data_IF_234043474616
#
_entry.id   IF_234043474616
#
_cell.length_a   1.000
_cell.length_b   1.000
_cell.length_c   1.000
_cell.angle_alpha   90.00
_cell.angle_beta   90.00
_cell.angle_gamma   90.00
#
_symmetry.space_group_name_H-M   'P 1'
#
loop_
_entity.id
_entity.type
_entity.pdbx_description
1 polymer ?
#
# COMPACT_ATOMS: atom_id res chain seq x y z
N UNK A 1 -52.22 36.01 -6.21
CA UNK A 1 -51.74 36.53 -4.93
C UNK A 1 -50.18 36.04 -5.57
N UNK A 2 -49.76 37.89 -5.71
CA UNK A 2 -48.67 37.89 -5.57
C UNK A 2 -47.88 37.86 -4.47
N UNK A 3 -46.52 37.08 -4.34
CA UNK A 3 -45.49 37.52 -3.48
C UNK A 3 -44.34 38.03 -3.93
N UNK A 4 -43.66 38.82 -3.40
CA UNK A 4 -42.92 40.47 -3.98
C UNK A 4 -41.47 39.70 -3.29
N UNK A 5 -40.59 39.69 -3.72
CA UNK A 5 -38.99 40.27 -3.73
C UNK A 5 -38.79 40.89 -2.09
N UNK A 6 -37.34 40.15 -1.65
CA UNK A 6 -36.60 41.00 -0.90
C UNK A 6 -34.94 40.57 -1.06
N UNK A 7 -35.01 41.07 -2.09
CA UNK A 7 -32.75 41.11 -2.55
C UNK A 7 -32.89 42.20 -1.16
N UNK A 8 -31.52 41.40 -0.78
CA UNK A 8 -30.63 41.79 0.54
C UNK A 8 -29.54 42.18 0.17
N UNK A 9 -29.44 43.41 -0.12
CA UNK A 9 -27.53 43.98 -0.68
C UNK A 9 -27.01 43.61 0.41
N UNK A 10 -25.60 43.36 0.10
CA UNK A 10 -24.52 42.92 0.67
C UNK A 10 -23.93 44.15 1.40
N UNK A 11 -23.15 44.56 2.59
CA UNK A 11 -22.82 45.78 3.30
C UNK A 11 -21.12 46.16 2.27
N UNK A 12 -21.17 47.24 2.01
CA UNK A 12 -19.57 48.04 1.62
C UNK A 12 -19.03 47.95 2.68
N UNK A 13 -17.64 47.24 2.23
CA UNK A 13 -16.67 46.72 3.36
C UNK A 13 -15.21 48.41 2.84
N UNK A 14 -15.52 49.18 3.87
CA UNK A 14 -14.44 50.22 4.03
C UNK A 14 -13.17 49.88 3.51
N UNK A 15 -12.73 50.36 2.51
CA UNK A 15 -10.96 50.36 2.29
C UNK A 15 -10.59 51.31 3.18
N UNK A 16 -9.89 51.16 4.41
CA UNK A 16 -9.16 51.83 4.94
C UNK A 16 -7.26 51.89 4.33
N UNK A 17 -6.95 52.96 3.89
CA UNK A 17 -5.69 53.38 3.37
C UNK A 17 -4.94 53.36 4.87
N UNK A 18 -3.79 52.37 4.89
CA UNK A 18 -2.79 52.60 5.47
C UNK A 18 -1.62 52.41 4.72
N UNK A 19 -1.49 53.99 4.59
CA UNK A 19 -0.15 54.08 4.11
C UNK A 19 1.13 53.90 5.16
N UNK A 20 2.00 53.15 5.37
CA UNK A 20 3.12 52.77 6.49
C UNK A 20 4.42 52.86 5.25
N UNK A 21 4.96 54.03 5.98
CA UNK A 21 6.33 54.61 5.45
C UNK A 21 7.68 53.17 5.72
N UNK A 22 8.77 53.32 4.66
CA UNK A 22 9.59 52.48 4.54
C UNK A 22 10.72 53.19 5.19
N UNK A 23 11.05 52.74 6.18
CA UNK A 23 12.60 53.46 6.78
C UNK A 23 13.77 52.38 5.68
N UNK A 24 14.15 53.20 5.21
CA UNK A 24 15.80 53.09 4.40
C UNK A 24 16.53 52.13 5.83
N UNK A 25 16.67 51.20 5.59
CA UNK A 25 17.61 50.68 6.70
C UNK A 25 18.99 50.58 6.08
N UNK A 26 20.10 51.03 6.29
CA UNK A 26 21.39 50.83 5.89
C UNK A 26 22.11 49.65 5.72
N UNK A 27 22.60 49.35 5.00
CA UNK A 27 23.67 47.92 4.34
C UNK A 27 24.78 47.78 5.16
N UNK A 28 24.45 47.13 6.52
CA UNK A 28 25.74 46.45 7.09
C UNK A 28 26.01 45.41 6.47
N UNK A 29 27.31 45.07 5.87
CA UNK A 29 28.05 44.34 5.25
C UNK A 29 28.11 43.05 6.47
N UNK A 30 27.23 42.31 7.06
CA UNK A 30 27.17 41.26 7.34
C UNK A 30 28.06 39.78 6.70
N UNK A 31 29.15 39.64 7.00
CA UNK A 31 30.07 38.29 6.23
C UNK A 31 28.98 36.88 6.94
N UNK A 32 28.69 36.78 5.76
CA UNK A 32 27.57 35.46 5.82
C UNK A 32 28.40 34.37 6.21
N UNK A 33 28.71 33.82 7.32
CA UNK A 33 29.35 32.59 7.68
C UNK A 33 28.30 31.45 7.25
N UNK A 34 28.69 31.06 6.02
CA UNK A 34 28.08 29.74 5.46
C UNK A 34 28.44 28.53 5.99
N UNK A 35 27.14 28.46 7.28
CA UNK A 35 27.65 26.93 8.03
C UNK A 35 27.41 25.77 6.97
N UNK A 36 28.04 24.92 6.60
CA UNK A 36 27.99 24.04 5.98
C UNK A 36 26.73 23.29 5.72
N UNK A 37 25.70 23.97 5.09
CA UNK A 37 24.70 23.02 4.75
C UNK A 37 24.72 21.19 5.16
N UNK A 38 23.89 21.09 5.95
CA UNK A 38 23.96 19.39 6.61
C UNK A 38 23.58 18.24 4.87
N UNK A 39 23.08 18.94 3.53
CA UNK A 39 22.70 18.57 2.19
C UNK A 39 24.15 18.45 1.62
N UNK A 40 25.19 19.30 1.96
CA UNK A 40 26.20 19.16 1.59
C UNK A 40 27.04 17.56 1.68
N UNK A 41 27.05 17.40 2.86
CA UNK A 41 27.76 16.50 3.66
C UNK A 41 26.96 15.11 2.89
N UNK A 42 26.06 14.81 2.68
CA UNK A 42 25.22 13.48 2.45
C UNK A 42 25.45 13.24 1.06
N UNK A 43 25.78 13.90 0.00
CA UNK A 43 26.63 14.25 -1.46
C UNK A 43 27.97 13.86 -1.05
N UNK A 44 28.85 14.42 -0.69
CA UNK A 44 29.96 13.62 -0.39
C UNK A 44 30.38 12.11 0.00
N UNK A 45 29.77 11.71 1.23
CA UNK A 45 29.20 10.08 1.29
C UNK A 45 29.17 9.69 0.67
N UNK A 46 28.27 9.70 -0.47
CA UNK A 46 27.53 9.18 -1.45
C UNK A 46 28.87 8.61 -2.83
N UNK A 47 29.83 9.28 -2.87
CA UNK A 47 31.09 9.06 -3.49
C UNK A 47 31.83 7.92 -3.32
N UNK A 48 32.23 7.47 -2.17
CA UNK A 48 32.93 6.69 -1.61
C UNK A 48 33.19 4.87 -1.49
N UNK A 49 31.71 4.88 -1.61
CA UNK A 49 31.66 3.40 -1.01
C UNK A 49 31.08 2.47 -2.27
N UNK A 50 31.95 2.22 -3.15
CA UNK A 50 31.81 1.02 -4.34
C UNK A 50 31.30 -0.14 -3.48
N UNK A 51 30.14 -0.38 -3.38
CA UNK A 51 29.60 -1.65 -2.63
C UNK A 51 30.65 -2.63 -3.56
N UNK A 52 31.12 -3.58 -3.24
CA UNK A 52 31.86 -4.84 -3.36
C UNK A 52 30.63 -5.96 -2.79
N UNK A 53 29.77 -6.39 -3.38
CA UNK A 53 28.99 -7.42 -3.22
C UNK A 53 29.75 -8.71 -2.70
N UNK A 54 29.98 -9.07 -1.65
CA UNK A 54 30.16 -10.40 -0.68
C UNK A 54 29.75 -11.66 -1.21
N UNK A 55 29.96 -12.09 -3.02
CA UNK A 55 29.48 -13.25 -3.31
C UNK A 55 30.32 -14.43 -2.58
N UNK A 56 29.29 -14.50 -1.49
CA UNK A 56 29.69 -16.09 -1.21
C UNK A 56 29.43 -16.93 -1.97
N UNK A 57 30.22 -17.71 -2.31
CA UNK A 57 29.94 -18.81 -3.21
C UNK A 57 28.55 -19.88 -2.66
N UNK A 58 27.43 -19.51 -3.65
CA UNK A 58 26.63 -20.67 -3.43
C UNK A 58 26.89 -22.05 -3.03
N UNK A 59 26.24 -22.80 -1.54
CA UNK A 59 26.63 -24.17 -1.40
C UNK A 59 26.04 -25.00 -3.00
N UNK A 60 26.22 -25.73 -3.58
CA UNK A 60 25.76 -26.47 -5.05
C UNK A 60 24.96 -27.37 -4.29
N UNK A 61 23.54 -27.36 -4.13
CA UNK A 61 22.33 -27.14 -3.66
C UNK A 61 21.99 -28.28 -4.61
N UNK A 62 21.89 -29.73 -4.21
CA UNK A 62 20.59 -30.56 -4.81
C UNK A 62 19.28 -29.98 -5.21
N UNK A 63 18.98 -29.57 -6.34
CA UNK A 63 17.33 -28.86 -6.36
C UNK A 63 16.29 -29.75 -5.97
N UNK A 64 15.76 -29.79 -4.59
CA UNK A 64 14.68 -30.50 -4.56
C UNK A 64 13.84 -30.30 -5.78
N UNK A 65 13.03 -31.55 -6.27
CA UNK A 65 11.70 -31.19 -7.36
C UNK A 65 10.97 -31.13 -6.39
N UNK A 66 10.67 -29.30 -6.56
CA UNK A 66 9.71 -28.85 -6.28
C UNK A 66 7.99 -28.79 -6.89
N UNK A 67 7.14 -29.55 -6.18
CA UNK A 67 6.49 -30.21 -7.08
C UNK A 67 5.00 -28.77 -7.22
N UNK A 68 4.89 -28.74 -8.63
CA UNK A 68 4.17 -27.58 -9.52
C UNK A 68 2.61 -26.89 -8.76
N UNK A 69 2.46 -27.66 -7.60
CA UNK A 69 1.01 -27.40 -7.41
C UNK A 69 1.02 -26.45 -5.67
N UNK A 70 1.81 -25.76 -5.64
CA UNK A 70 1.74 -24.60 -4.94
C UNK A 70 2.61 -23.61 -4.98
N UNK A 71 2.09 -22.81 -5.79
CA UNK A 71 2.78 -21.68 -6.06
C UNK A 71 2.03 -20.25 -5.42
N UNK A 72 2.47 -20.23 -4.60
CA UNK A 72 1.47 -19.07 -3.38
C UNK A 72 1.52 -18.04 -4.53
N UNK A 73 0.28 -17.00 -5.14
CA UNK A 73 0.29 -15.77 -5.77
C UNK A 73 1.86 -14.86 -4.64
N UNK A 74 2.61 -14.17 -5.83
CA UNK A 74 3.85 -13.70 -5.29
C UNK A 74 3.33 -12.33 -5.13
N UNK A 75 3.22 -11.47 -4.44
CA UNK A 75 3.11 -10.22 -4.02
C UNK A 75 3.73 -9.51 -4.99
N UNK A 76 2.85 -8.48 -5.51
CA UNK A 76 3.06 -7.41 -6.89
C UNK A 76 3.21 -6.12 -6.49
N UNK A 77 4.73 -5.56 -6.65
CA UNK A 77 4.95 -4.27 -6.34
C UNK A 77 3.62 -3.11 -6.63
N UNK A 78 3.25 -2.81 -6.05
CA UNK A 78 2.09 -1.35 -6.38
C UNK A 78 2.70 -0.90 -7.28
N UNK A 79 3.88 0.01 -7.43
CA UNK A 79 3.91 0.91 -8.74
C UNK A 79 3.94 0.08 -10.11
N UNK A 80 4.23 -1.34 -10.21
CA UNK A 80 4.24 -2.33 -11.73
C UNK A 80 2.28 -2.60 -11.61
N UNK A 81 1.98 -2.99 -11.18
CA UNK A 81 0.67 -3.31 -10.84
C UNK A 81 -0.36 -2.04 -11.09
N UNK A 82 -0.09 -0.89 -10.78
CA UNK A 82 -0.79 0.41 -11.37
C UNK A 82 -0.58 1.15 -12.91
N UNK A 83 1.03 0.75 -13.05
CA UNK A 83 1.28 0.77 -14.00
C UNK A 83 0.66 -0.44 -15.55
N UNK A 84 0.51 -1.74 -15.22
CA UNK A 84 -0.13 -2.46 -15.72
C UNK A 84 -1.75 -2.34 -15.63
N UNK A 85 -2.16 -1.64 -15.06
CA UNK A 85 -3.50 -1.58 -14.76
C UNK A 85 -4.19 -0.44 -15.61
N UNK A 86 -2.90 0.49 -15.64
CA UNK A 86 -3.43 1.79 -16.31
C UNK A 86 -2.88 2.12 -17.94
N UNK A 87 -2.14 0.96 -18.51
CA UNK A 87 -1.43 0.81 -18.89
C UNK A 87 -0.33 2.00 -19.40
N UNK A 88 0.46 2.28 -18.38
CA UNK A 88 1.34 3.42 -18.65
C UNK A 88 2.87 2.97 -18.35
N UNK A 89 4.14 3.62 -18.31
CA UNK A 89 5.28 3.77 -17.78
C UNK A 89 5.20 4.74 -16.00
N UNK A 90 5.94 4.03 -15.49
CA UNK A 90 6.11 4.74 -14.09
C UNK A 90 6.48 6.16 -14.29
N UNK A 91 6.94 6.74 -15.04
CA UNK A 91 7.05 8.10 -15.34
C UNK A 91 5.63 8.51 -15.84
N UNK A 92 5.01 8.29 -16.57
CA UNK A 92 3.54 8.72 -16.55
C UNK A 92 2.50 8.58 -15.86
N UNK A 93 2.73 7.90 -14.68
CA UNK A 93 1.94 7.64 -13.65
C UNK A 93 2.09 8.85 -12.50
N UNK A 94 3.21 9.89 -13.00
CA UNK A 94 2.96 11.13 -12.12
C UNK A 94 2.04 12.06 -13.07
N UNK A 95 2.24 11.82 -14.31
CA UNK A 95 1.14 13.00 -14.77
C UNK A 95 -0.77 12.03 -14.42
N UNK A 96 -0.71 11.18 -14.43
CA UNK A 96 -1.98 10.28 -14.19
C UNK A 96 -2.35 11.16 -12.69
N UNK A 97 -1.61 10.86 -11.90
CA UNK A 97 -2.00 11.22 -10.62
C UNK A 97 -1.84 12.69 -10.50
N UNK A 98 -2.03 13.91 -11.38
CA UNK A 98 -2.12 15.12 -10.92
C UNK A 98 -3.33 15.42 -11.91
N UNK A 99 -3.82 14.24 -12.65
CA UNK A 99 -5.49 14.74 -13.12
C UNK A 99 -6.48 14.21 -12.03
N UNK A 100 -6.88 15.07 -11.36
CA UNK A 100 -7.90 14.71 -10.51
C UNK A 100 -9.20 13.77 -10.54
N UNK A 101 -9.77 13.26 -11.88
CA UNK A 101 -10.74 12.25 -11.88
C UNK A 101 -9.84 10.89 -12.16
N UNK A 102 -8.65 10.73 -12.58
CA UNK A 102 -8.02 9.99 -12.42
C UNK A 102 -7.06 9.42 -11.14
N UNK A 103 -6.97 10.26 -10.27
CA UNK A 103 -6.18 10.24 -9.13
C UNK A 103 -7.50 9.49 -8.18
N UNK A 104 -8.94 9.74 -8.59
CA UNK A 104 -10.18 9.22 -7.93
C UNK A 104 -10.16 8.07 -8.46
N UNK A 105 -10.02 7.56 -9.37
CA UNK A 105 -10.30 6.40 -9.62
C UNK A 105 -9.19 5.25 -8.99
N UNK A 106 -7.88 5.92 -9.58
CA UNK A 106 -6.85 4.64 -8.61
C UNK A 106 -6.91 5.27 -7.03
N UNK A 107 -7.38 5.72 -6.50
CA UNK A 107 -7.89 5.69 -4.75
C UNK A 107 -8.78 4.68 -4.99
N UNK A 108 -9.88 5.18 -5.40
CA UNK A 108 -11.11 3.74 -5.32
C UNK A 108 -10.50 2.14 -5.60
N UNK A 109 -9.91 2.02 -6.71
CA UNK A 109 -9.14 1.01 -7.17
C UNK A 109 -8.12 0.17 -5.49
N UNK A 110 -7.64 1.27 -5.26
CA UNK A 110 -6.75 1.27 -4.04
C UNK A 110 -6.86 0.79 -2.41
N UNK A 111 -8.33 1.61 -2.62
CA UNK A 111 -9.23 1.22 -1.20
C UNK A 111 -9.84 -0.17 -1.27
N UNK A 112 -10.35 -1.17 -2.44
CA UNK A 112 -10.47 -2.36 -2.67
C UNK A 112 -9.24 -3.09 -2.33
N UNK A 113 -8.15 -3.04 -3.02
CA UNK A 113 -6.70 -3.51 -2.62
C UNK A 113 -6.44 -3.71 -1.15
N UNK A 114 -5.96 -4.96 -0.80
CA UNK A 114 -5.13 -5.50 0.17
C UNK A 114 -3.83 -4.68 0.12
N UNK A 115 -3.36 -3.88 0.54
CA UNK A 115 -2.02 -2.99 0.83
C UNK A 115 -1.39 -3.95 1.65
N UNK A 116 -0.20 -4.00 1.29
CA UNK A 116 0.97 -4.65 2.46
C UNK A 116 2.40 -3.79 2.20
N UNK A 117 3.23 -3.51 3.74
CA UNK A 117 4.50 -2.87 2.93
C UNK A 117 4.86 -4.11 2.90
N UNK A 118 6.41 -4.19 1.93
CA UNK A 118 7.52 -4.61 1.42
C UNK A 118 8.87 -4.38 1.79
N UNK A 119 9.16 -3.45 2.74
CA UNK A 119 10.44 -2.96 3.23
C UNK A 119 11.08 -3.51 4.28
N UNK A 120 10.43 -4.74 5.30
CA UNK A 120 10.90 -4.81 6.55
C UNK A 120 11.64 -6.69 6.23
N UNK A 121 12.49 -7.19 6.62
CA UNK A 121 13.17 -8.43 6.92
C UNK A 121 13.05 -9.15 8.06
N UNK A 122 12.27 -9.94 8.65
CA UNK A 122 11.89 -10.95 7.50
C UNK A 122 9.81 -10.26 7.10
N UNK A 123 9.33 -11.13 5.62
CA UNK A 123 8.35 -10.99 5.12
C UNK A 123 6.99 -10.81 6.44
N UNK A 124 7.25 -11.35 7.46
CA UNK A 124 5.93 -11.38 8.48
C UNK A 124 6.27 -10.29 9.84
N UNK A 125 7.02 -9.37 9.37
CA UNK A 125 6.96 -8.24 10.10
C UNK A 125 6.63 -6.91 9.12
N UNK A 126 6.67 -7.16 7.86
CA UNK A 126 5.14 -5.97 7.19
C UNK A 126 3.95 -6.29 7.43
N UNK A 127 3.26 -5.22 7.37
CA UNK A 127 1.96 -5.13 7.98
C UNK A 127 0.95 -4.82 6.84
N UNK A 128 0.04 -4.54 6.94
CA UNK A 128 -1.37 -4.12 6.37
C UNK A 128 -1.23 -2.63 6.25
N UNK A 129 -1.53 -2.38 4.87
CA UNK A 129 -1.81 -0.86 5.35
C UNK A 129 -3.12 -0.30 4.25
N UNK A 130 -4.29 0.60 4.80
CA UNK A 130 -5.29 1.00 4.03
C UNK A 130 -5.00 2.17 3.53
N UNK A 131 -5.11 2.48 2.47
CA UNK A 131 -5.21 3.60 1.03
C UNK A 131 -6.49 4.28 1.69
N UNK A 132 -6.28 5.47 2.40
CA UNK A 132 -7.86 6.21 2.79
C UNK A 132 -7.68 7.14 1.66
N UNK A 133 -6.67 7.63 0.73
CA UNK A 133 -5.99 8.86 0.15
C UNK A 133 -4.86 8.79 0.01
N UNK A 134 -4.79 9.56 -1.15
CA UNK A 134 -3.27 9.73 -1.66
C UNK A 134 -2.54 11.18 -1.31
N UNK A 135 -1.47 12.01 -1.20
CA UNK A 135 -1.14 12.63 -0.96
C UNK A 135 -0.75 13.67 -2.24
N UNK A 136 -0.86 14.63 -1.43
CA UNK A 136 -0.96 16.23 -3.29
C UNK A 136 0.42 15.99 -2.79
N UNK A 137 1.06 15.92 -2.05
CA UNK A 137 3.10 16.36 -2.17
C UNK A 137 2.93 14.83 -2.92
N UNK A 138 4.41 14.71 -3.11
CA UNK A 138 5.06 13.73 -3.37
C UNK A 138 5.97 12.99 -1.91
N UNK A 139 6.94 11.71 -2.13
CA UNK A 139 7.33 11.49 -1.30
C UNK A 139 8.58 12.50 -0.77
N UNK A 140 9.38 13.14 -1.85
CA UNK A 140 10.25 14.45 -1.61
C UNK A 140 10.13 15.46 -1.10
N UNK A 141 8.67 15.92 -0.72
CA UNK A 141 8.51 17.26 -0.56
C UNK A 141 7.11 16.85 0.52
N UNK A 142 6.86 15.11 0.74
CA UNK A 142 5.61 15.29 1.83
C UNK A 142 6.27 15.03 3.26
N UNK A 143 6.07 15.24 4.66
CA UNK A 143 6.26 15.67 5.51
C UNK A 143 6.48 14.49 6.38
N UNK A 144 7.58 13.93 6.83
CA UNK A 144 7.32 12.75 7.99
C UNK A 144 6.92 12.91 9.28
N UNK A 145 6.81 12.39 10.33
CA UNK A 145 6.96 12.85 11.62
C UNK A 145 6.02 14.42 11.79
N UNK A 146 4.48 14.71 11.10
CA UNK A 146 3.96 15.94 11.07
C UNK A 146 4.56 17.09 10.82
N UNK A 147 5.84 16.93 10.33
CA UNK A 147 6.42 18.23 9.56
C UNK A 147 7.32 18.70 11.02
N UNK A 148 7.37 18.43 12.53
CA UNK A 148 8.16 18.38 13.19
C UNK A 148 9.52 19.05 13.15
N UNK A 149 10.28 17.78 12.53
CA UNK A 149 12.15 18.36 12.14
C UNK A 149 11.76 18.23 11.38
N UNK A 150 11.64 19.26 10.28
CA UNK A 150 11.87 19.33 8.63
C UNK A 150 12.12 18.20 7.82
N UNK A 151 12.17 16.62 8.43
CA UNK A 151 12.36 15.74 7.92
C UNK A 151 11.07 14.84 6.81
N UNK A 152 11.91 15.02 5.61
CA UNK A 152 10.16 14.01 4.87
C UNK A 152 10.50 12.70 4.43
N UNK A 153 9.06 11.95 4.15
CA UNK A 153 8.63 10.73 3.56
C UNK A 153 10.34 10.45 3.05
N UNK A 154 10.89 10.74 1.93
CA UNK A 154 12.18 10.17 1.33
C UNK A 154 13.21 10.00 2.18
N UNK A 155 13.25 11.10 3.07
CA UNK A 155 15.11 11.44 4.39
C UNK A 155 14.30 10.14 5.16
N UNK A 156 13.34 10.34 5.50
CA UNK A 156 12.75 9.01 6.44
C UNK A 156 13.31 7.44 6.14
N UNK A 157 13.03 7.04 4.96
CA UNK A 157 13.00 6.06 4.32
C UNK A 157 14.73 5.68 3.94
N UNK A 158 15.31 6.80 3.75
CA UNK A 158 16.62 6.63 3.40
C UNK A 158 17.38 6.59 4.82
N UNK A 159 17.20 6.88 5.93
CA UNK A 159 18.18 7.58 7.09
C UNK A 159 17.22 6.20 8.18
N UNK A 160 16.11 6.06 8.38
CA UNK A 160 15.92 4.64 9.23
C UNK A 160 15.76 3.21 8.66
N UNK A 161 15.69 2.91 7.24
CA UNK A 161 15.31 1.84 6.62
C UNK A 161 17.16 1.67 5.49
N UNK A 162 17.77 2.37 5.25
CA UNK A 162 18.50 2.21 3.93
C UNK A 162 18.04 2.22 2.65
N UNK A 163 16.98 2.63 2.72
CA UNK A 163 16.35 2.31 1.37
C UNK A 163 16.28 4.43 0.24
N UNK A 164 16.71 3.42 -0.64
CA UNK A 164 16.52 4.79 -1.76
C UNK A 164 15.62 4.48 -2.50
N UNK A 165 14.51 5.44 -2.51
CA UNK A 165 13.60 5.44 -3.40
C UNK A 165 13.76 5.75 -4.92
N UNK A 166 13.30 5.10 -5.73
CA UNK A 166 13.63 5.42 -7.45
C UNK A 166 12.75 6.10 -7.75
N UNK A 167 11.51 6.15 -7.34
CA UNK A 167 10.47 7.53 -8.22
C UNK A 167 9.76 7.97 -6.75
N UNK A 168 10.50 8.99 -5.87
CA UNK A 168 10.44 9.76 -5.04
C UNK A 168 9.51 10.73 -5.16
N UNK A 169 9.75 10.93 -6.56
CA UNK A 169 8.12 12.11 -7.02
C UNK A 169 6.44 12.03 -7.64
N UNK A 170 6.74 10.14 -6.78
CA UNK A 170 5.54 10.00 -7.02
C UNK A 170 4.69 10.26 -5.89
N UNK A 171 3.24 10.22 -5.25
CA UNK A 171 2.37 10.58 -4.41
C UNK A 171 2.48 9.32 -3.36
N UNK A 172 2.45 9.32 -2.00
CA UNK A 172 2.62 8.48 -0.70
C UNK A 172 0.55 8.23 -0.68
N UNK A 173 0.60 6.76 -0.34
CA UNK A 173 -0.71 6.65 0.37
C UNK A 173 -0.91 7.42 1.28
N UNK A 174 -1.73 7.52 1.79
CA UNK A 174 -1.99 8.18 3.10
C UNK A 174 -2.92 7.13 3.67
N UNK A 175 -2.76 6.74 4.81
CA UNK A 175 -3.50 5.87 5.92
C UNK A 175 -3.89 7.14 7.46
N UNK A 176 -4.80 7.19 7.41
CA UNK A 176 -5.21 8.13 9.07
C UNK A 176 -5.55 7.23 9.86
N UNK A 177 -4.90 7.57 10.97
CA UNK A 177 -5.16 7.08 12.31
C UNK A 177 -6.35 7.31 13.29
N UNK A 178 -5.71 7.18 14.68
CA UNK A 178 -6.85 8.27 15.21
C UNK A 178 -6.18 9.61 15.41
N UNK A 179 -7.36 10.12 16.05
CA UNK A 179 -7.33 11.54 15.88
C UNK A 179 -6.76 12.20 14.47
N UNK A 180 -6.25 13.32 14.57
CA UNK A 180 -5.43 13.99 13.38
C UNK A 180 -4.15 13.24 13.04
N UNK A 181 -3.56 12.28 13.09
CA UNK A 181 -2.91 11.29 12.69
C UNK A 181 -2.90 11.09 11.24
N UNK A 182 -1.83 11.24 10.41
CA UNK A 182 -1.72 10.96 9.18
C UNK A 182 -0.09 10.18 8.90
N UNK A 183 -0.67 9.21 7.93
CA UNK A 183 1.04 8.52 7.65
C UNK A 183 0.97 8.35 6.61
N UNK A 184 2.28 8.62 6.19
CA UNK A 184 2.39 8.67 4.13
C UNK A 184 3.58 7.01 3.94
N UNK A 185 3.13 6.61 3.09
CA UNK A 185 3.97 5.31 2.37
C UNK A 185 4.17 5.58 1.07
N UNK A 186 5.32 5.50 0.79
CA UNK A 186 5.57 5.54 -0.61
C UNK A 186 4.76 4.69 -1.18
N UNK A 187 4.81 4.95 -2.53
CA UNK A 187 3.98 3.40 -3.44
C UNK A 187 5.41 2.56 -3.50
N UNK A 188 6.84 2.53 -3.86
CA UNK A 188 7.32 1.97 -3.71
C UNK A 188 7.99 0.60 -2.64
N UNK A 189 7.29 1.00 -2.09
CA UNK A 189 7.77 -0.25 -0.32
C UNK A 189 6.16 -0.57 -0.11
N UNK A 190 5.14 -0.15 -0.87
CA UNK A 190 4.00 -1.20 -1.08
C UNK A 190 3.87 -2.17 -1.94
N UNK A 191 3.16 -3.33 -1.55
CA UNK A 191 2.51 -4.52 -2.46
C UNK A 191 1.56 -4.69 -2.78
N UNK A 192 0.66 -5.00 -3.70
CA UNK A 192 -0.47 -5.93 -3.42
C UNK A 192 -0.77 -7.57 -3.65
N UNK A 193 -1.56 -7.63 -2.31
CA UNK A 193 -1.19 -8.91 -1.98
C UNK A 193 -2.90 -9.48 -2.47
N UNK A 194 -3.21 -10.47 -3.50
CA UNK A 194 -4.33 -10.78 -4.19
C UNK A 194 -4.55 -11.75 -3.36
N UNK A 195 -5.63 -11.58 -2.37
CA UNK A 195 -6.29 -12.72 -1.48
C UNK A 195 -7.05 -13.11 -2.87
N UNK A 196 -7.43 -14.46 -2.80
CA UNK A 196 -8.42 -15.26 -3.96
C UNK A 196 -9.98 -15.15 -3.62
N UNK A 197 -10.05 -14.32 -3.03
CA UNK A 197 -11.03 -13.47 -2.12
C UNK A 197 -12.41 -13.14 -2.89
N UNK A 198 -11.97 -12.02 -3.43
CA UNK A 198 -12.83 -11.21 -4.79
C UNK A 198 -13.10 -11.79 -5.99
N UNK A 199 -12.52 -13.37 -6.13
CA UNK A 199 -12.81 -13.97 -7.68
C UNK A 199 -13.55 -15.43 -6.83
N UNK A 200 -14.87 -15.12 -6.62
CA UNK A 200 -16.13 -16.22 -6.24
C UNK A 200 -15.54 -17.36 -7.25
N UNK A 201 -15.35 -16.82 -8.47
CA UNK A 201 -15.27 -18.33 -9.63
C UNK A 201 -14.04 -18.75 -9.16
N UNK A 202 -12.95 -18.02 -9.14
CA UNK A 202 -11.48 -18.60 -8.37
C UNK A 202 -11.45 -19.62 -7.54
N UNK A 203 -12.61 -19.14 -6.54
CA UNK A 203 -12.67 -19.98 -5.34
C UNK A 203 -13.47 -21.53 -5.90
N UNK A 204 -14.41 -21.34 -6.27
CA UNK A 204 -15.31 -22.32 -7.24
C UNK A 204 -14.06 -23.05 -7.59
N UNK A 205 -13.64 -22.51 -8.47
CA UNK A 205 -12.65 -23.54 -9.39
C UNK A 205 -11.62 -23.96 -8.52
N UNK A 206 -10.89 -23.21 -7.45
CA UNK A 206 -9.90 -23.68 -6.85
C UNK A 206 -10.67 -25.24 -5.42
N UNK A 207 -11.66 -24.91 -4.97
CA UNK A 207 -12.84 -25.92 -4.53
C UNK A 207 -13.03 -26.68 -5.25
N UNK A 208 -13.49 -26.75 -6.46
CA UNK A 208 -13.64 -27.82 -7.89
C UNK A 208 -12.44 -28.38 -7.96
N UNK A 209 -10.88 -28.08 -8.07
CA UNK A 209 -10.17 -28.65 -8.30
C UNK A 209 -8.93 -29.25 -7.31
N UNK A 210 -9.59 -28.79 -5.96
CA UNK A 210 -9.14 -29.85 -4.32
C UNK A 210 -9.95 -30.86 -4.74
N UNK A 211 -11.30 -31.07 -4.80
CA UNK A 211 -12.50 -32.07 -5.25
C UNK A 211 -12.26 -32.63 -5.57
N UNK A 212 -11.29 -32.22 -6.93
CA UNK A 212 -11.09 -33.51 -7.73
C UNK A 212 -9.82 -34.16 -7.72
N UNK A 213 -8.98 -33.68 -6.94
CA UNK A 213 -7.48 -33.98 -6.45
C UNK A 213 -7.39 -35.28 -5.66
N UNK A 214 -8.57 -35.74 -5.14
CA UNK A 214 -8.45 -36.71 -3.88
C UNK A 214 -7.81 -38.37 -3.83
N UNK A 215 -6.71 -38.17 -4.47
CA UNK A 215 -6.22 -39.25 -4.64
C UNK A 215 -4.37 -39.66 -4.37
N UNK A 216 -3.82 -38.19 -4.12
CA UNK A 216 -2.77 -37.92 -3.61
C UNK A 216 -2.54 -37.61 -1.89
N UNK A 217 -2.34 -38.26 -0.90
CA UNK A 217 -2.22 -38.16 0.10
C UNK A 217 -1.68 -35.99 0.72
N UNK A 218 -0.84 -35.72 -0.49
CA UNK A 218 -0.47 -34.23 -0.41
C UNK A 218 -1.95 -33.26 -0.56
N UNK A 219 -2.74 -34.06 -0.93
CA UNK A 219 -3.82 -32.99 -1.23
C UNK A 219 -4.96 -33.08 -0.02
N UNK A 220 -4.32 -33.93 1.21
CA UNK A 220 -5.14 -34.06 2.52
C UNK A 220 -4.66 -33.03 3.50
N UNK A 221 -3.48 -32.63 2.94
CA UNK A 221 -2.89 -31.37 3.99
C UNK A 221 -3.43 -30.39 3.87
N UNK A 222 -3.17 -29.96 2.15
CA UNK A 222 -3.84 -28.49 1.17
C UNK A 222 -5.33 -28.19 1.89
N UNK A 223 -6.28 -29.42 2.32
CA UNK A 223 -7.30 -29.54 2.34
C UNK A 223 -7.47 -28.61 3.56
N UNK A 224 -6.81 -29.31 4.56
CA UNK A 224 -7.52 -29.09 5.72
C UNK A 224 -6.32 -27.52 6.17
N UNK A 225 -5.39 -27.37 5.63
CA UNK A 225 -4.84 -25.83 5.28
C UNK A 225 -5.76 -24.89 4.86
N UNK A 226 -6.77 -25.17 4.07
CA UNK A 226 -7.59 -24.52 2.83
C UNK A 226 -8.59 -24.18 4.02
N UNK A 227 -9.21 -24.91 5.08
CA UNK A 227 -10.38 -25.15 6.03
C UNK A 227 -9.65 -24.28 6.95
N UNK A 228 -8.94 -24.67 7.51
CA UNK A 228 -7.98 -23.68 8.89
C UNK A 228 -7.97 -22.21 8.58
N UNK A 229 -7.63 -21.90 7.33
CA UNK A 229 -7.43 -20.57 6.70
C UNK A 229 -8.69 -19.69 6.12
N UNK A 230 -9.68 -20.64 5.95
CA UNK A 230 -11.42 -20.12 5.26
C UNK A 230 -11.93 -19.64 6.92
N UNK A 231 -11.98 -20.93 7.78
CA UNK A 231 -12.46 -20.30 9.23
C UNK A 231 -11.86 -19.53 10.22
N UNK A 232 -10.61 -19.28 10.05
CA UNK A 232 -9.71 -17.96 10.57
C UNK A 232 -10.21 -16.59 9.61
N UNK A 233 -9.80 -16.43 8.67
CA UNK A 233 -10.23 -15.35 7.87
C UNK A 233 -11.32 -14.76 7.02
N UNK A 234 -12.09 -15.79 7.12
CA UNK A 234 -13.68 -15.77 6.32
C UNK A 234 -14.75 -15.67 7.42
N UNK A 235 -14.58 -16.22 8.51
CA UNK A 235 -15.77 -16.24 9.51
C UNK A 235 -15.77 -14.64 10.26
N UNK A 236 -15.06 -13.78 10.10
CA UNK A 236 -14.81 -12.43 10.79
C UNK A 236 -15.37 -11.74 10.03
N UNK A 237 -15.72 -11.69 8.64
CA UNK A 237 -16.63 -10.93 7.80
C UNK A 237 -17.88 -11.54 8.00
N UNK A 238 -18.88 -10.48 8.61
CA UNK A 238 -20.43 -10.65 9.30
C UNK A 238 -21.15 -10.55 7.51
N UNK A 239 -20.72 -9.62 6.87
CA UNK A 239 -21.19 -9.84 5.38
C UNK A 239 -21.22 -11.05 4.83
N UNK A 240 -20.52 -12.03 4.68
CA UNK A 240 -20.44 -13.31 4.08
C UNK A 240 -21.62 -13.98 4.29
N UNK A 241 -22.27 -14.05 5.07
CA UNK A 241 -23.35 -15.06 5.78
C UNK A 241 -24.71 -14.91 5.07
N UNK A 242 -24.86 -14.06 4.45
CA UNK A 242 -26.52 -13.16 3.09
C UNK A 242 -26.05 -13.94 2.25
N UNK A 243 -24.93 -14.41 1.55
CA UNK A 243 -25.21 -14.92 -0.26
C UNK A 243 -24.81 -16.10 -0.11
N UNK A 244 -24.78 -17.10 0.20
CA UNK A 244 -24.59 -18.55 0.81
C UNK A 244 -25.34 -18.96 1.36
N UNK A 245 -26.67 -19.51 1.04
CA UNK A 245 -27.74 -20.69 1.88
C UNK A 245 -26.86 -21.98 1.84
N UNK A 246 -26.27 -22.40 3.07
CA UNK A 246 -25.56 -23.15 3.53
C UNK A 246 -27.11 -24.37 3.04
N UNK A 247 -27.44 -25.06 2.28
CA UNK A 247 -27.83 -26.70 2.36
C UNK A 247 -26.72 -27.58 1.66
N UNK A 248 -26.61 -28.33 2.49
CA UNK A 248 -26.37 -29.69 2.49
C UNK A 248 -24.93 -30.18 2.43
N UNK A 249 -23.68 -29.37 2.37
CA UNK A 249 -22.10 -29.69 2.38
C UNK A 249 -21.82 -29.72 3.66
N UNK A 250 -21.93 -29.39 4.67
CA UNK A 250 -21.88 -29.43 6.19
C UNK A 250 -22.15 -30.89 6.36
N UNK A 251 -23.59 -31.45 6.02
CA UNK A 251 -24.25 -32.41 6.32
C UNK A 251 -23.48 -33.84 5.97
N UNK A 252 -23.63 -33.63 4.12
CA UNK A 252 -23.14 -34.89 3.61
C UNK A 252 -21.33 -35.04 3.63
N UNK A 253 -20.53 -34.26 4.57
CA UNK A 253 -19.48 -34.49 5.00
C UNK A 253 -19.81 -35.25 6.52
N UNK A 254 -20.59 -34.95 7.07
CA UNK A 254 -21.10 -35.25 8.60
C UNK A 254 -21.16 -37.22 8.62
N UNK A 255 -21.91 -37.20 6.98
CA UNK A 255 -22.84 -38.62 7.16
C UNK A 255 -21.83 -39.35 6.22
N UNK A 256 -21.18 -39.08 5.66
CA UNK A 256 -19.68 -39.38 5.07
C UNK A 256 -19.12 -39.88 5.87
N UNK A 257 -18.42 -39.24 6.91
CA UNK A 257 -17.56 -39.61 7.80
C UNK A 257 -18.22 -40.39 8.76
N UNK A 258 -19.59 -40.67 9.56
CA UNK A 258 -20.26 -41.80 9.79
C UNK A 258 -20.69 -43.17 9.46
N UNK A 259 -20.50 -42.77 7.89
CA UNK A 259 -20.68 -44.56 7.03
C UNK A 259 -19.43 -44.87 7.24
N UNK A 260 -18.16 -44.56 6.83
CA UNK A 260 -16.97 -44.95 6.93
C UNK A 260 -16.64 -45.69 8.11
N UNK A 261 -16.99 -44.93 9.75
CA UNK A 261 -17.02 -45.16 10.91
C UNK A 261 -17.42 -46.65 11.16
N UNK A 262 -18.60 -46.76 10.66
CA UNK A 262 -19.60 -47.92 10.83
C UNK A 262 -18.83 -49.28 9.70
N UNK A 263 -17.94 -49.03 9.26
CA UNK A 263 -17.05 -50.21 8.27
C UNK A 263 -15.88 -50.70 8.78
N UNK A 264 -15.67 -50.21 10.01
CA UNK A 264 -14.28 -50.42 10.61
C UNK A 264 -14.95 -51.32 12.41
#
# INVERSE_FOLDING_TARGET
MDQQDHNKEPPKRDQQDHNKETPKNDQEDEEETKEPSWISLIDEEQKQDPFTPIYDEPPRASTPKTCACAERPRPIPLVEHLCKRFNCSAHELHVLFRNLEKRRDIVEHLRSAQLRTAHLRPFVRNFPVRCNDLSILDAHSAPAYRGFLGITVRMHYYIKHGIRLHHPNLPCVVEFGGGDHKTFFPLEILTIIFWLLHNVELIQNIIHAVSTQSSCESGMEQKLWLHSYFNRHVSSSLEFHTLIKPKSLQQEFYDEFNTRKAEQ
#
